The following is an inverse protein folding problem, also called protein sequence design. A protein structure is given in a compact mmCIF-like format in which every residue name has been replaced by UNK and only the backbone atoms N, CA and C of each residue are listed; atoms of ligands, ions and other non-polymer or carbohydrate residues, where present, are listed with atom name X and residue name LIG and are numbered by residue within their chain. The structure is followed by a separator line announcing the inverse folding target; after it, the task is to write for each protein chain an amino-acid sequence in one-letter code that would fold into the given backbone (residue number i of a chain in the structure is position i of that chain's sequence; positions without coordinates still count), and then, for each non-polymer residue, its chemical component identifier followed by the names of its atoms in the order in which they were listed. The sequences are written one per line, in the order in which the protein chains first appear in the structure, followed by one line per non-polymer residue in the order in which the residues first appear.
data_IF_774308733385
#
_entry.id   IF_774308733385
#
_cell.length_a   1.000
_cell.length_b   1.000
_cell.length_c   1.000
_cell.angle_alpha   90.00
_cell.angle_beta   90.00
_cell.angle_gamma   90.00
#
_symmetry.space_group_name_H-M   'P 1'
#
loop_
_entity.id
_entity.type
_entity.pdbx_description
1 polymer ?
#
# COMPACT_ATOMS: atom_id res chain seq x y z
N UNK A 1 2.42 14.09 -13.76
CA UNK A 1 4.35 14.08 -13.62
C UNK A 1 5.35 14.84 -13.04
N UNK A 2 6.02 14.78 -12.34
CA UNK A 2 6.63 15.52 -11.61
C UNK A 2 7.88 16.15 -12.76
N UNK A 3 7.54 17.40 -12.98
CA UNK A 3 8.51 18.18 -13.94
C UNK A 3 10.04 17.51 -13.29
N UNK A 4 10.70 17.88 -14.15
CA UNK A 4 11.91 17.98 -13.69
C UNK A 4 12.75 18.77 -13.30
N UNK A 5 12.22 20.31 -13.34
CA UNK A 5 12.43 21.18 -12.67
C UNK A 5 12.39 20.75 -11.29
N UNK A 6 11.03 20.35 -10.94
CA UNK A 6 10.94 20.21 -9.28
C UNK A 6 11.64 19.12 -8.57
N UNK A 7 12.03 18.51 -9.37
CA UNK A 7 12.96 17.25 -8.75
C UNK A 7 14.33 18.35 -8.67
N UNK A 8 14.77 18.68 -9.50
CA UNK A 8 16.03 19.51 -9.18
C UNK A 8 15.91 20.63 -7.98
N UNK A 9 14.89 21.37 -8.04
CA UNK A 9 14.89 22.05 -6.53
C UNK A 9 13.99 21.35 -5.57
N UNK A 10 14.05 20.11 -5.29
CA UNK A 10 13.63 19.25 -4.35
C UNK A 10 15.23 18.76 -4.19
N UNK A 11 16.05 18.84 -5.25
CA UNK A 11 17.52 18.52 -4.39
C UNK A 11 18.37 19.36 -3.85
N UNK A 12 18.04 20.49 -4.37
CA UNK A 12 18.69 22.15 -4.00
C UNK A 12 18.08 22.07 -2.62
N UNK A 13 16.53 22.10 -2.38
CA UNK A 13 15.89 22.48 -1.02
C UNK A 13 16.99 21.47 -0.22
N UNK A 14 16.83 20.10 -0.29
CA UNK A 14 17.76 18.96 0.36
C UNK A 14 19.17 18.97 0.24
N UNK A 15 19.71 20.14 -0.18
CA UNK A 15 20.80 20.19 -0.32
C UNK A 15 21.72 19.07 -0.70
N UNK A 16 21.20 18.16 -1.66
CA UNK A 16 21.65 16.57 -1.99
C UNK A 16 21.83 16.65 -3.81
N UNK A 17 23.13 16.38 -3.78
CA UNK A 17 23.09 15.72 -5.47
C UNK A 17 22.63 14.37 -5.41
N UNK A 18 21.72 14.72 -6.50
CA UNK A 18 21.45 13.16 -6.98
C UNK A 18 22.50 11.94 -7.02
N UNK A 19 22.48 10.83 -6.67
CA UNK A 19 23.53 10.05 -6.87
C UNK A 19 22.87 8.68 -7.12
N UNK A 20 23.03 7.70 -8.11
CA UNK A 20 22.33 6.18 -8.74
C UNK A 20 23.40 5.52 -7.66
N UNK A 21 22.46 5.01 -6.44
CA UNK A 21 23.07 4.90 -5.53
C UNK A 21 21.89 3.20 -5.40
N UNK A 22 22.10 1.96 -4.88
CA UNK A 22 21.77 0.96 -4.55
C UNK A 22 22.23 -0.23 -3.75
N UNK A 23 21.54 -0.80 -2.75
CA UNK A 23 21.58 -1.65 -1.91
C UNK A 23 21.44 -3.55 -2.47
N UNK A 24 22.66 -3.56 -2.94
CA UNK A 24 22.44 -5.03 -4.01
C UNK A 24 23.37 -5.89 -4.05
N UNK A 25 24.32 -6.02 -2.66
CA UNK A 25 25.50 -6.82 -2.24
C UNK A 25 24.91 -8.36 -2.75
N UNK A 26 25.14 -9.41 -3.13
CA UNK A 26 24.39 -10.55 -2.74
C UNK A 26 24.65 -11.14 -1.40
N UNK A 27 23.62 -11.63 -0.63
CA UNK A 27 24.03 -12.13 0.70
C UNK A 27 24.01 -13.61 0.44
N UNK A 28 24.85 -13.73 1.02
CA UNK A 28 25.35 -15.76 1.07
C UNK A 28 23.89 -16.17 1.64
N UNK A 29 23.51 -17.29 1.45
CA UNK A 29 22.47 -18.22 2.49
C UNK A 29 23.60 -19.21 3.49
N UNK A 30 22.84 -18.54 4.78
CA UNK A 30 23.88 -19.18 5.62
C UNK A 30 23.22 -20.41 6.40
N UNK A 31 24.03 -21.78 6.55
CA UNK A 31 23.40 -22.45 6.97
C UNK A 31 23.41 -22.51 8.68
N UNK A 32 22.02 -23.31 9.15
CA UNK A 32 22.24 -23.05 10.93
C UNK A 32 23.04 -23.65 11.60
N UNK A 33 23.42 -22.36 12.03
CA UNK A 33 24.37 -22.71 13.38
C UNK A 33 23.65 -23.24 14.92
N UNK A 34 23.22 -24.30 15.29
CA UNK A 34 22.83 -25.03 16.43
C UNK A 34 23.45 -24.13 17.47
N UNK A 35 24.77 -24.26 17.54
CA UNK A 35 25.29 -23.66 18.92
C UNK A 35 25.13 -22.79 18.99
N UNK A 36 25.41 -21.19 18.12
CA UNK A 36 25.16 -20.16 18.04
C UNK A 36 23.57 -19.71 17.99
N UNK A 37 22.75 -20.48 17.61
CA UNK A 37 21.14 -20.66 18.32
C UNK A 37 21.05 -20.25 19.88
N UNK A 38 21.64 -21.79 20.80
CA UNK A 38 21.51 -22.04 21.39
C UNK A 38 22.11 -21.17 22.77
N UNK A 39 23.19 -20.42 22.11
CA UNK A 39 23.92 -19.11 22.69
C UNK A 39 22.79 -17.81 23.14
N UNK A 40 22.00 -17.95 21.79
CA UNK A 40 21.21 -16.59 21.42
C UNK A 40 20.41 -16.41 22.83
N UNK A 41 20.62 -15.45 23.65
CA UNK A 41 19.59 -15.57 25.04
C UNK A 41 19.54 -14.05 24.96
N UNK A 42 17.62 -13.74 24.64
CA UNK A 42 16.85 -12.33 25.14
C UNK A 42 16.33 -12.23 26.59
N UNK A 43 17.27 -11.42 26.89
CA UNK A 43 17.86 -11.22 28.29
C UNK A 43 16.62 -10.44 29.22
N UNK A 44 14.92 -10.95 29.08
CA UNK A 44 14.82 -10.51 30.00
C UNK A 44 13.75 -11.97 30.06
N UNK A 45 13.28 -11.96 31.79
CA UNK A 45 12.72 -12.63 32.62
C UNK A 45 11.04 -12.20 32.04
N UNK A 46 10.15 -13.47 31.65
CA UNK A 46 8.91 -12.61 31.69
C UNK A 46 8.08 -13.64 32.78
N UNK A 47 6.84 -13.47 33.51
CA UNK A 47 6.06 -14.11 34.02
C UNK A 47 4.80 -14.65 33.71
N UNK A 48 4.99 -14.50 31.98
CA UNK A 48 3.83 -15.16 30.92
C UNK A 48 4.65 -16.22 30.46
N UNK A 49 3.99 -17.62 30.50
CA UNK A 49 3.91 -18.78 29.58
C UNK A 49 4.54 -18.42 28.27
N UNK A 50 3.39 -17.68 27.48
CA UNK A 50 3.88 -17.57 26.56
C UNK A 50 4.47 -16.75 25.68
N UNK A 51 5.15 -15.80 26.26
CA UNK A 51 6.04 -15.15 26.43
C UNK A 51 7.05 -16.15 26.46
N UNK A 52 7.24 -16.79 26.84
CA UNK A 52 8.66 -17.93 27.54
C UNK A 52 8.83 -18.82 26.26
N UNK A 53 7.20 -19.30 25.73
CA UNK A 53 7.46 -20.37 24.63
C UNK A 53 7.74 -19.21 23.19
N UNK A 54 7.12 -18.06 22.73
CA UNK A 54 7.75 -17.54 22.05
C UNK A 54 9.24 -16.84 21.90
N UNK A 55 10.46 -16.40 23.35
CA UNK A 55 11.50 -16.69 23.39
C UNK A 55 12.26 -17.56 22.84
N UNK A 56 11.85 -19.19 23.44
CA UNK A 56 12.60 -20.31 23.16
C UNK A 56 12.15 -20.58 21.52
N UNK A 57 11.09 -19.73 20.71
CA UNK A 57 10.99 -20.10 19.44
C UNK A 57 11.41 -18.92 18.72
N UNK A 58 12.07 -17.56 19.56
CA UNK A 58 12.93 -16.48 18.42
C UNK A 58 13.98 -17.88 18.32
N UNK A 59 15.15 -17.73 18.49
CA UNK A 59 16.23 -18.47 18.65
C UNK A 59 16.15 -19.44 17.53
N UNK A 60 15.21 -20.12 17.04
CA UNK A 60 15.33 -21.76 16.54
C UNK A 60 14.58 -20.75 14.96
N UNK A 61 13.88 -20.02 14.85
CA UNK A 61 13.05 -19.12 13.97
C UNK A 61 13.44 -17.74 13.61
N UNK A 62 14.38 -17.41 13.79
CA UNK A 62 15.01 -16.51 13.43
C UNK A 62 15.80 -16.60 11.75
N UNK A 63 15.21 -15.90 10.66
CA UNK A 63 16.44 -16.07 9.73
C UNK A 63 17.72 -15.37 9.72
N UNK A 64 18.63 -16.81 9.18
CA UNK A 64 19.81 -16.68 9.00
C UNK A 64 20.67 -15.96 8.95
N UNK A 65 20.28 -14.77 8.20
CA UNK A 65 20.93 -13.43 7.89
C UNK A 65 21.11 -12.12 8.86
N UNK A 66 20.00 -12.92 10.18
CA UNK A 66 20.12 -12.01 11.39
C UNK A 66 21.11 -12.67 12.30
N UNK A 67 21.68 -13.83 12.74
CA UNK A 67 22.51 -14.38 13.81
C UNK A 67 23.78 -14.85 12.52
N UNK A 68 23.29 -15.94 12.12
CA UNK A 68 24.52 -16.67 10.77
C UNK A 68 25.00 -15.79 10.55
N UNK A 69 24.70 -15.19 9.45
CA UNK A 69 24.95 -14.30 8.39
C UNK A 69 25.33 -12.88 8.83
N UNK A 70 24.95 -12.41 9.67
CA UNK A 70 24.61 -11.06 10.18
C UNK A 70 26.11 -10.27 10.32
N UNK A 71 26.67 -10.94 10.42
CA UNK A 71 28.31 -10.61 10.19
C UNK A 71 28.63 -10.32 8.61
N UNK A 72 28.19 -11.08 7.64
CA UNK A 72 28.69 -10.75 6.42
C UNK A 72 27.43 -9.40 6.11
N UNK A 73 26.38 -9.35 6.02
CA UNK A 73 25.27 -8.16 6.06
C UNK A 73 26.19 -6.72 6.94
N UNK A 74 27.01 -7.14 7.70
CA UNK A 74 27.66 -5.63 8.52
C UNK A 74 28.56 -5.45 7.49
N UNK A 75 29.50 -6.42 7.06
CA UNK A 75 30.59 -6.49 6.11
C UNK A 75 30.56 -5.61 4.72
N UNK A 76 28.98 -6.08 4.65
CA UNK A 76 28.79 -5.84 3.23
C UNK A 76 28.15 -4.22 2.97
N UNK A 77 27.48 -3.95 4.17
CA UNK A 77 26.88 -2.19 4.59
C UNK A 77 28.30 -1.82 4.63
N UNK A 78 29.08 -1.61 5.49
CA UNK A 78 30.65 -1.33 5.62
C UNK A 78 31.17 -1.05 4.37
N UNK A 79 31.01 -1.86 3.05
CA UNK A 79 31.56 -1.60 1.72
C UNK A 79 31.01 -0.90 1.15
N UNK A 80 29.92 -0.07 1.28
CA UNK A 80 28.82 0.75 0.81
C UNK A 80 28.35 1.99 1.81
N UNK A 81 29.55 2.41 2.46
CA UNK A 81 29.68 3.35 3.17
C UNK A 81 30.28 4.50 2.47
N UNK A 82 28.58 5.81 3.07
CA UNK A 82 29.11 7.39 2.43
C UNK A 82 30.11 7.97 3.74
N UNK A 83 31.01 8.59 3.27
CA UNK A 83 32.32 8.94 4.15
C UNK A 83 31.99 9.99 4.86
N UNK A 84 30.46 10.33 5.18
CA UNK A 84 29.78 11.36 6.08
C UNK A 84 28.71 10.82 6.69
N UNK A 85 28.19 10.55 7.54
CA UNK A 85 26.97 10.24 8.23
C UNK A 85 25.94 11.50 7.61
N UNK A 86 24.85 10.77 7.11
CA UNK A 86 23.93 12.11 6.89
C UNK A 86 23.07 12.59 7.52
N UNK A 87 22.83 13.84 7.53
CA UNK A 87 21.72 14.33 8.64
C UNK A 87 20.69 13.87 9.00
N UNK A 88 19.46 13.27 7.74
CA UNK A 88 18.77 12.35 7.58
C UNK A 88 18.62 11.36 6.53
N UNK A 89 17.59 10.64 6.65
CA UNK A 89 17.44 9.50 5.92
C UNK A 89 15.72 9.46 5.76
N UNK A 90 15.75 9.61 4.52
CA UNK A 90 13.82 9.40 4.62
C UNK A 90 13.84 8.03 3.15
N UNK A 91 12.93 7.32 3.58
CA UNK A 91 12.64 5.68 3.01
C UNK A 91 11.39 6.01 2.93
N UNK A 92 10.32 5.11 1.84
CA UNK A 92 8.89 4.62 2.23
C UNK A 92 9.14 3.10 2.68
N UNK A 93 9.78 2.40 1.15
CA UNK A 93 9.33 0.83 1.46
C UNK A 93 10.39 0.49 1.97
N UNK A 94 12.05 0.92 1.92
CA UNK A 94 13.07 -0.19 2.14
C UNK A 94 13.27 -0.96 3.80
N UNK A 95 12.52 -0.10 4.54
CA UNK A 95 12.48 -0.54 6.20
C UNK A 95 11.74 -2.01 6.08
N UNK A 96 11.05 -2.20 4.60
CA UNK A 96 10.31 -3.86 4.64
C UNK A 96 10.80 -4.71 3.51
N UNK A 97 11.79 -3.89 2.87
CA UNK A 97 12.46 -5.00 1.61
C UNK A 97 14.20 -5.09 1.52
N UNK A 98 14.49 -4.39 2.61
CA UNK A 98 15.63 -4.55 2.16
C UNK A 98 16.69 -5.02 3.23
N UNK A 99 16.90 -5.40 3.64
CA UNK A 99 18.18 -6.04 5.00
C UNK A 99 19.56 -5.06 4.85
N UNK A 100 20.32 -4.49 4.16
CA UNK A 100 21.54 -4.29 3.90
C UNK A 100 20.73 -2.45 4.21
N UNK A 101 19.58 -2.10 3.63
CA UNK A 101 19.65 -0.57 4.13
C UNK A 101 18.95 -0.54 5.36
N UNK A 102 18.39 -1.69 6.16
CA UNK A 102 17.88 -1.58 7.60
C UNK A 102 18.99 -1.52 8.41
N UNK A 103 20.37 -2.19 8.14
CA UNK A 103 21.48 -2.29 8.95
C UNK A 103 22.22 -1.06 8.74
N UNK A 104 21.93 -0.44 7.89
CA UNK A 104 23.03 1.38 7.00
C UNK A 104 22.48 2.11 7.39
N UNK A 105 20.57 1.84 7.49
CA UNK A 105 20.43 3.16 8.26
C UNK A 105 20.33 3.17 9.92
N UNK A 106 20.50 1.78 10.67
CA UNK A 106 20.49 1.45 11.68
C UNK A 106 21.51 1.87 12.09
N UNK A 107 22.88 1.73 11.63
CA UNK A 107 24.24 1.99 11.87
C UNK A 107 24.39 3.29 11.79
N UNK A 108 23.91 4.34 11.19
CA UNK A 108 24.03 5.88 10.98
C UNK A 108 23.07 6.92 12.06
N UNK A 109 22.07 5.80 12.11
CA UNK A 109 21.15 6.69 13.42
C UNK A 109 22.19 6.13 14.95
N UNK A 110 22.58 5.06 15.15
CA UNK A 110 23.47 4.60 16.09
C UNK A 110 24.64 5.36 16.63
N UNK A 111 25.36 5.23 15.38
CA UNK A 111 26.68 6.25 15.52
C UNK A 111 26.66 7.42 15.28
N UNK A 112 25.58 8.14 14.97
CA UNK A 112 25.41 9.49 14.24
C UNK A 112 24.24 9.96 14.89
N UNK A 113 24.32 11.70 14.93
CA UNK A 113 23.18 12.36 14.81
C UNK A 113 22.14 12.26 13.99
N UNK A 114 22.17 11.44 13.03
CA UNK A 114 21.14 10.98 12.10
C UNK A 114 19.53 10.69 12.39
N UNK A 115 18.62 11.44 11.67
CA UNK A 115 17.29 11.56 11.36
C UNK A 115 16.66 10.43 10.65
N UNK A 116 15.83 9.46 11.07
CA UNK A 116 15.53 8.34 9.83
C UNK A 116 13.46 8.85 10.36
N UNK A 117 13.05 9.34 8.74
CA UNK A 117 11.86 9.10 8.58
C UNK A 117 11.43 8.16 7.80
N UNK A 118 10.33 7.53 7.57
CA UNK A 118 9.46 6.73 6.51
C UNK A 118 8.40 7.63 6.54
N UNK A 119 7.73 6.95 5.36
CA UNK A 119 6.42 7.51 4.90
C UNK A 119 5.58 6.88 4.60
N UNK A 120 4.11 6.55 4.10
CA UNK A 120 2.84 5.75 4.02
C UNK A 120 3.39 5.67 2.39
N UNK A 121 2.91 4.55 2.05
CA UNK A 121 3.10 3.64 1.16
C UNK A 121 1.77 2.69 0.35
N UNK A 122 0.82 2.66 1.12
CA UNK A 122 -0.27 2.22 1.54
C UNK A 122 -1.48 2.93 1.52
N UNK A 123 -2.26 2.69 0.88
CA UNK A 123 -4.08 3.03 1.22
C UNK A 123 -4.43 3.03 3.01
N UNK A 124 -4.24 1.46 2.96
CA UNK A 124 -4.66 0.91 4.44
C UNK A 124 -4.07 1.24 5.86
N UNK A 125 -3.18 2.51 5.86
CA UNK A 125 -2.68 3.45 7.35
C UNK A 125 -3.24 4.46 7.69
N UNK A 126 -3.64 4.31 9.13
CA UNK A 126 -3.95 5.08 9.79
C UNK A 126 -5.74 5.24 9.73
N UNK A 127 -5.99 4.21 9.01
CA UNK A 127 -7.87 4.24 8.93
C UNK A 127 -8.30 2.87 9.67
N UNK A 128 -7.02 1.33 10.28
CA UNK A 128 -7.79 0.30 10.55
C UNK A 128 -7.69 0.39 12.07
N UNK A 129 -8.81 -0.41 12.53
CA UNK A 129 -8.57 -0.43 14.19
C UNK A 129 -7.82 -1.35 14.24
N UNK A 130 -7.08 -2.32 13.63
CA UNK A 130 -5.88 -3.13 14.25
C UNK A 130 -5.43 -2.86 12.60
N UNK A 131 -4.25 -2.35 13.60
CA UNK A 131 -2.40 -1.63 12.05
C UNK A 131 -2.34 -3.07 11.87
N UNK A 132 -1.76 -2.99 10.66
CA UNK A 132 -0.56 -4.50 10.36
C UNK A 132 0.21 -4.37 11.02
N UNK A 133 1.08 -5.57 11.04
CA UNK A 133 2.45 -5.24 11.48
C UNK A 133 3.88 -4.49 11.04
N UNK A 134 3.14 -3.89 9.50
CA UNK A 134 4.14 -3.66 8.40
C UNK A 134 4.21 -1.82 9.29
N UNK A 135 2.85 -1.29 9.62
CA UNK A 135 2.71 0.05 9.87
C UNK A 135 3.50 0.45 11.07
N UNK A 136 2.92 -0.42 12.46
CA UNK A 136 3.09 -0.45 13.46
C UNK A 136 4.71 -0.65 13.88
N UNK A 137 5.85 -1.27 12.85
CA UNK A 137 6.83 -1.19 12.80
C UNK A 137 7.20 0.09 12.34
N UNK A 138 7.18 0.26 11.46
CA UNK A 138 7.76 1.27 10.54
C UNK A 138 7.48 2.60 11.69
N UNK A 139 6.39 2.67 12.28
CA UNK A 139 6.32 3.96 13.37
C UNK A 139 6.94 4.21 14.44
N UNK A 140 7.21 2.66 14.57
CA UNK A 140 7.85 2.44 15.84
C UNK A 140 9.87 2.74 16.06
N UNK A 141 10.46 2.32 14.32
CA UNK A 141 11.68 2.73 14.28
C UNK A 141 12.05 4.16 13.72
N UNK A 142 10.77 5.13 13.74
CA UNK A 142 11.18 6.14 12.62
C UNK A 142 11.62 7.77 13.88
N UNK A 143 11.68 8.36 13.60
CA UNK A 143 11.63 9.99 14.20
C UNK A 143 10.59 10.27 14.14
N UNK A 144 10.11 10.44 12.92
CA UNK A 144 8.97 10.81 12.36
C UNK A 144 8.29 9.69 11.06
N UNK A 145 7.28 9.85 10.69
CA UNK A 145 6.20 9.15 9.81
C UNK A 145 5.36 10.46 8.68
N UNK A 146 5.70 10.04 8.00
CA UNK A 146 4.70 11.27 6.53
C UNK A 146 3.57 10.06 6.22
N UNK A 147 2.53 10.72 6.58
CA UNK A 147 1.33 10.10 6.33
C UNK A 147 0.43 11.11 5.10
N UNK A 148 -0.37 10.37 4.53
CA UNK A 148 -1.17 11.51 3.13
C UNK A 148 -1.92 12.04 3.91
N UNK A 149 -2.58 12.06 5.02
CA UNK A 149 -3.75 13.43 5.32
C UNK A 149 -4.25 12.49 6.83
N UNK A 150 -4.05 11.82 7.21
CA UNK A 150 -4.25 11.33 8.51
C UNK A 150 -2.95 11.58 9.61
N UNK A 151 -3.31 11.52 11.38
CA UNK A 151 -2.36 12.24 12.11
C UNK A 151 -3.27 10.96 13.45
N UNK A 152 -2.27 10.21 14.02
CA UNK A 152 -2.42 10.09 15.30
C UNK A 152 -1.97 10.34 16.49
N UNK A 153 -0.43 10.96 16.40
CA UNK A 153 -0.05 11.54 17.42
C UNK A 153 1.22 12.25 16.63
N UNK A 154 2.07 12.72 17.66
CA UNK A 154 3.14 13.62 17.38
C UNK A 154 4.31 13.33 16.31
N UNK A 155 4.81 12.10 16.64
CA UNK A 155 5.54 11.48 15.29
C UNK A 155 4.59 11.20 14.01
N UNK A 156 3.49 11.57 13.68
CA UNK A 156 3.21 11.48 12.47
C UNK A 156 2.97 12.57 12.06
N UNK A 157 3.77 13.04 11.07
CA UNK A 157 3.70 14.35 10.18
C UNK A 157 2.53 14.26 8.83
N UNK A 158 1.87 15.27 8.84
CA UNK A 158 0.93 15.03 7.93
C UNK A 158 1.15 15.81 6.75
N UNK A 159 1.77 15.39 5.42
CA UNK A 159 2.33 16.25 4.28
C UNK A 159 0.96 15.47 3.65
N UNK A 160 0.75 16.73 2.70
CA UNK A 160 -0.30 16.95 1.81
C UNK A 160 0.26 16.51 0.34
N UNK A 161 -0.12 15.00 0.10
CA UNK A 161 0.17 14.29 -0.72
C UNK A 161 0.40 12.45 -0.78
N UNK A 162 -0.66 12.63 -1.71
CA UNK A 162 -0.83 10.89 -1.94
C UNK A 162 0.38 10.48 -3.42
N UNK A 163 1.96 10.23 -2.47
CA UNK A 163 2.70 10.24 -3.39
C UNK A 163 2.61 9.23 -4.42
N UNK A 164 2.01 8.42 -4.34
CA UNK A 164 1.44 7.24 -5.70
C UNK A 164 0.92 7.44 -6.55
N UNK A 165 0.21 9.01 -7.26
CA UNK A 165 -0.41 9.63 -8.07
C UNK A 165 0.07 10.40 -8.66
N UNK A 166 0.90 9.48 -10.08
CA UNK A 166 1.49 10.34 -10.77
C UNK A 166 0.55 11.16 -11.43
N UNK A 167 0.53 12.73 -11.18
CA UNK A 167 -0.77 13.50 -11.30
C UNK A 167 -0.94 13.67 -13.27
N UNK A 168 -0.70 12.50 -13.83
CA UNK A 168 -1.30 12.96 -15.21
C UNK A 168 -2.86 12.42 -14.96
N UNK A 169 -3.88 13.69 -15.17
CA UNK A 169 -5.40 13.23 -15.05
C UNK A 169 -5.79 12.66 -15.72
N UNK A 170 -6.12 11.18 -15.10
CA UNK A 170 -6.80 10.07 -16.17
C UNK A 170 -8.10 10.48 -16.68
N UNK A 171 -8.04 10.99 -17.81
CA UNK A 171 -9.61 10.78 -18.32
C UNK A 171 -10.03 9.52 -18.47
N UNK A 172 -11.60 9.48 -18.50
CA UNK A 172 -12.30 8.22 -18.64
C UNK A 172 -13.06 8.08 -20.23
N UNK A 173 -13.21 6.81 -20.65
CA UNK A 173 -13.67 7.08 -22.03
C UNK A 173 -15.18 6.84 -21.65
N UNK A 174 -15.86 7.69 -21.95
CA UNK A 174 -17.16 8.22 -21.70
C UNK A 174 -18.16 6.73 -22.75
N UNK A 175 -17.58 6.45 -23.42
CA UNK A 175 -17.76 5.06 -23.90
C UNK A 175 -16.90 3.81 -23.71
N UNK A 176 -16.49 3.76 -22.68
CA UNK A 176 -14.91 2.84 -22.40
C UNK A 176 -16.34 1.48 -21.71
N UNK A 177 -15.52 0.79 -21.11
CA UNK A 177 -16.40 -0.49 -20.49
C UNK A 177 -16.38 0.29 -18.58
N UNK A 178 -16.61 -1.23 -18.15
CA UNK A 178 -16.21 -1.36 -16.67
C UNK A 178 -15.33 -2.00 -16.18
N UNK A 179 -13.90 -1.63 -15.23
CA UNK A 179 -12.85 -1.85 -15.35
C UNK A 179 -12.77 -2.30 -13.87
N UNK A 180 -12.97 -3.54 -13.54
CA UNK A 180 -12.86 -4.31 -12.06
C UNK A 180 -11.25 -4.53 -11.66
N UNK A 181 -11.15 -3.88 -10.58
CA UNK A 181 -9.43 -3.66 -10.07
C UNK A 181 -9.29 -4.71 -8.95
N UNK A 182 -8.41 -5.57 -8.76
CA UNK A 182 -8.37 -6.54 -7.84
C UNK A 182 -7.34 -6.50 -6.63
N UNK A 183 -7.58 -6.79 -6.15
CA UNK A 183 -6.49 -6.54 -4.74
C UNK A 183 -5.41 -7.90 -4.74
N UNK A 184 -4.24 -7.87 -4.01
CA UNK A 184 -3.72 -9.12 -4.14
C UNK A 184 -4.43 -10.19 -3.35
N UNK A 185 -4.75 -11.03 -4.39
CA UNK A 185 -5.21 -12.21 -3.53
C UNK A 185 -4.08 -13.77 -3.33
N UNK A 186 -3.95 -13.53 -2.25
CA UNK A 186 -2.33 -14.47 -1.80
C UNK A 186 -3.42 -16.29 -1.28
N UNK A 187 -2.75 -17.18 -1.67
CA UNK A 187 -2.95 -18.61 -1.39
C UNK A 187 -2.90 -19.15 0.25
N UNK A 188 -2.21 -17.68 0.36
CA UNK A 188 -2.41 -18.14 2.42
C UNK A 188 -2.07 -16.56 2.54
N UNK A 189 -2.62 -16.15 3.93
CA UNK A 189 -2.28 -14.80 4.38
C UNK A 189 -0.55 -14.80 4.98
N UNK A 190 -0.13 -14.00 4.77
CA UNK A 190 1.52 -13.79 4.83
C UNK A 190 1.63 -12.37 6.32
N UNK A 191 0.33 -11.75 6.75
CA UNK A 191 0.65 -10.75 7.52
C UNK A 191 -0.42 -11.45 9.33
N UNK A 192 0.15 -11.80 9.99
CA UNK A 192 -0.16 -11.74 11.26
C UNK A 192 -1.51 -10.97 11.67
N UNK A 193 -2.16 -11.13 12.26
CA UNK A 193 -3.58 -10.24 12.67
C UNK A 193 -3.91 -9.60 11.68
N UNK A 194 -3.90 -10.03 10.19
CA UNK A 194 -4.48 -9.74 9.01
C UNK A 194 -4.69 -11.19 8.91
N UNK A 195 -6.26 -12.05 9.80
CA UNK A 195 -6.60 -12.68 9.31
C UNK A 195 -7.04 -13.26 7.97
N UNK A 196 -6.44 -13.56 7.34
CA UNK A 196 -6.64 -13.73 5.42
C UNK A 196 -6.88 -15.26 5.53
N UNK A 197 -7.00 -15.81 6.40
CA UNK A 197 -6.86 -17.23 6.18
C UNK A 197 -8.41 -17.51 5.99
N UNK A 198 -8.97 -17.00 6.38
CA UNK A 198 -10.98 -17.03 6.08
C UNK A 198 -11.26 -16.57 5.13
N UNK A 199 -10.47 -15.22 4.46
CA UNK A 199 -10.87 -14.08 3.55
C UNK A 199 -10.74 -13.95 2.27
N UNK A 200 -10.85 -15.19 1.29
CA UNK A 200 -10.94 -15.18 -0.26
C UNK A 200 -11.98 -16.08 -0.53
N UNK A 201 -12.28 -16.72 0.22
CA UNK A 201 -14.28 -17.67 -0.07
C UNK A 201 -15.25 -16.83 -0.51
N UNK A 202 -15.53 -15.55 0.81
CA UNK A 202 -16.34 -14.81 0.57
C UNK A 202 -15.74 -13.30 -0.59
N UNK A 203 -14.85 -13.28 -0.52
CA UNK A 203 -14.24 -12.41 -1.31
C UNK A 203 -14.54 -13.30 -2.79
N UNK A 204 -13.97 -14.18 -3.02
CA UNK A 204 -14.57 -14.80 -4.48
C UNK A 204 -15.97 -14.49 -4.77
N UNK A 205 -16.52 -14.86 -3.85
CA UNK A 205 -17.95 -15.30 -3.70
C UNK A 205 -18.85 -13.44 -4.14
N UNK A 206 -18.19 -13.01 -3.13
CA UNK A 206 -18.91 -11.29 -3.73
C UNK A 206 -18.58 -11.01 -4.84
N UNK A 207 -16.90 -11.46 -5.77
CA UNK A 207 -16.82 -10.77 -6.79
C UNK A 207 -17.67 -11.40 -7.73
N UNK A 208 -17.83 -12.72 -7.51
CA UNK A 208 -19.04 -13.67 -8.98
C UNK A 208 -20.08 -13.24 -8.44
N UNK A 209 -20.72 -12.66 -7.46
CA UNK A 209 -22.24 -12.17 -6.93
C UNK A 209 -21.74 -10.88 -7.60
N UNK A 210 -21.25 -9.71 -7.70
CA UNK A 210 -20.63 -8.68 -8.50
C UNK A 210 -20.98 -9.03 -9.65
N UNK A 211 -20.34 -9.82 -10.59
CA UNK A 211 -20.61 -9.88 -12.06
C UNK A 211 -21.92 -10.53 -12.33
N UNK A 212 -22.28 -11.31 -11.57
CA UNK A 212 -23.58 -12.04 -11.82
C UNK A 212 -24.82 -11.44 -11.56
N UNK A 213 -24.83 -10.05 -11.00
CA UNK A 213 -25.71 -9.16 -10.86
C UNK A 213 -25.46 -8.00 -11.92
N UNK A 214 -24.91 -8.14 -12.43
CA UNK A 214 -24.57 -6.87 -13.70
C UNK A 214 -25.38 -6.83 -15.05
N UNK A 215 -25.96 -6.21 -15.20
CA UNK A 215 -26.94 -6.44 -16.32
C UNK A 215 -25.97 -6.86 -18.18
N UNK A 216 -26.63 -7.86 -18.39
CA UNK A 216 -25.76 -8.47 -19.63
C UNK A 216 -24.77 -7.36 -20.51
N UNK A 217 -25.46 -6.51 -20.73
CA UNK A 217 -24.87 -5.41 -21.90
C UNK A 217 -23.71 -4.51 -20.91
N UNK A 218 -23.90 -4.46 -19.54
CA UNK A 218 -22.38 -3.92 -18.87
C UNK A 218 -21.41 -4.99 -18.75
N UNK A 219 -21.98 -6.26 -18.42
CA UNK A 219 -20.91 -7.76 -18.17
C UNK A 219 -19.72 -7.98 -19.12
N UNK A 220 -20.99 -8.26 -20.50
CA UNK A 220 -19.95 -8.20 -21.57
C UNK A 220 -18.44 -7.12 -22.25
N UNK A 221 -18.74 -5.77 -21.42
CA UNK A 221 -17.97 -4.80 -21.39
C UNK A 221 -17.34 -4.45 -20.20
N UNK A 222 -17.47 -5.53 -19.12
CA UNK A 222 -16.93 -6.09 -18.29
C UNK A 222 -15.74 -6.50 -18.28
N UNK A 223 -14.25 -5.74 -17.86
CA UNK A 223 -12.99 -6.23 -17.57
C UNK A 223 -12.73 -6.15 -16.27
N UNK A 224 -11.89 -7.48 -16.05
CA UNK A 224 -11.24 -7.60 -14.77
C UNK A 224 -9.97 -7.78 -14.42
N UNK A 225 -9.20 -7.10 -13.73
CA UNK A 225 -7.99 -7.00 -13.46
C UNK A 225 -7.26 -7.77 -12.40
N UNK A 226 -7.01 -8.71 -12.50
CA UNK A 226 -5.85 -8.94 -10.72
C UNK A 226 -5.26 -8.72 -11.16
N UNK A 227 -4.94 -8.44 -9.81
CA UNK A 227 -3.01 -8.01 -9.63
C UNK A 227 -1.95 -9.21 -10.00
N UNK A 228 -1.37 -9.23 -10.97
CA UNK A 228 -0.28 -9.96 -11.76
C UNK A 228 0.59 -10.48 -10.69
N UNK A 229 0.26 -11.92 -11.12
CA UNK A 229 0.62 -13.11 -10.27
C UNK A 229 2.44 -13.45 -10.93
N UNK A 230 2.42 -13.28 -11.85
CA UNK A 230 3.80 -13.48 -12.26
C UNK A 230 5.30 -12.96 -12.60
N UNK A 231 4.92 -11.79 -11.51
CA UNK A 231 5.91 -11.34 -10.99
C UNK A 231 7.00 -11.59 -10.01
N UNK A 232 8.12 -12.37 -10.65
CA UNK A 232 8.96 -13.45 -9.44
C UNK A 232 9.44 -12.61 -8.54
N UNK A 233 9.35 -13.24 -7.19
CA UNK A 233 9.53 -13.42 -5.82
C UNK A 233 8.67 -12.70 -5.09
N UNK A 234 7.10 -13.28 -5.26
CA UNK A 234 6.03 -12.46 -4.98
C UNK A 234 5.07 -13.68 -4.12
N UNK A 235 4.39 -13.55 -3.13
CA UNK A 235 3.58 -14.61 -2.47
C UNK A 235 3.36 -15.41 -3.73
N UNK A 236 2.90 -16.66 -3.16
CA UNK A 236 1.54 -17.70 -3.96
C UNK A 236 0.42 -16.89 -4.75
N UNK A 237 0.11 -16.28 -5.35
CA UNK A 237 -1.21 -15.47 -5.79
C UNK A 237 -1.93 -16.40 -6.73
N UNK A 238 -3.20 -15.50 -6.56
CA UNK A 238 -4.34 -16.65 -7.12
C UNK A 238 -4.06 -15.94 -8.87
N UNK A 239 -3.49 -17.35 -9.44
CA UNK A 239 -3.27 -16.82 -11.39
C UNK A 239 -4.64 -16.15 -11.92
N UNK A 240 -4.00 -15.72 -13.57
CA UNK A 240 -5.29 -14.60 -14.19
C UNK A 240 -5.86 -15.93 -13.99
N UNK A 241 -5.81 -17.01 -14.53
CA UNK A 241 -6.69 -18.52 -15.34
C UNK A 241 -7.18 -18.70 -14.20
N UNK A 242 -7.29 -18.71 -13.17
CA UNK A 242 -7.84 -19.24 -11.46
C UNK A 242 -8.84 -18.22 -11.01
N UNK A 243 -8.62 -16.82 -11.73
CA UNK A 243 -9.48 -15.88 -11.21
C UNK A 243 -10.19 -16.52 -12.33
N UNK A 244 -10.34 -16.35 -13.61
CA UNK A 244 -11.52 -16.77 -14.51
C UNK A 244 -12.05 -18.22 -14.06
N UNK A 245 -11.59 -19.11 -13.84
CA UNK A 245 -12.20 -20.37 -13.29
C UNK A 245 -13.28 -20.15 -12.63
N UNK A 246 -12.91 -19.15 -11.62
CA UNK A 246 -13.42 -19.07 -10.28
C UNK A 246 -14.74 -17.66 -10.82
N UNK A 247 -14.56 -16.82 -11.81
CA UNK A 247 -15.63 -16.10 -12.47
C UNK A 247 -16.82 -16.93 -13.60
N UNK A 248 -16.30 -18.32 -13.65
CA UNK A 248 -17.05 -19.06 -14.56
C UNK A 248 -16.92 -18.69 -15.57
N UNK A 249 -15.62 -18.18 -16.10
CA UNK A 249 -15.25 -17.59 -17.44
C UNK A 249 -16.07 -17.16 -18.46
N UNK A 250 -16.63 -16.23 -17.65
CA UNK A 250 -17.95 -15.08 -18.48
C UNK A 250 -17.13 -13.98 -18.88
N UNK A 251 -15.89 -13.36 -18.45
CA UNK A 251 -15.67 -12.05 -17.86
C UNK A 251 -13.95 -12.24 -18.87
N UNK A 252 -14.02 -11.19 -19.45
CA UNK A 252 -12.33 -10.94 -20.22
C UNK A 252 -11.31 -10.53 -19.29
N UNK A 253 -9.89 -11.05 -19.24
CA UNK A 253 -9.33 -10.61 -18.32
C UNK A 253 -8.14 -9.72 -18.52
N UNK A 254 -7.73 -8.32 -17.83
CA UNK A 254 -6.99 -7.78 -18.44
C UNK A 254 -5.63 -8.09 -17.33
N UNK A 255 -4.60 -8.77 -17.80
CA UNK A 255 -3.45 -9.61 -17.49
C UNK A 255 -2.42 -8.30 -17.32
N UNK A 256 -2.58 -7.33 -17.56
CA UNK A 256 -1.63 -6.07 -17.17
C UNK A 256 -0.56 -5.75 -18.28
N UNK A 257 -0.84 -5.73 -19.92
CA UNK A 257 0.00 -5.90 -20.60
C UNK A 257 -0.30 -3.89 -20.77
N UNK A 258 -1.25 -3.13 -20.39
CA UNK A 258 -1.35 -1.77 -20.29
C UNK A 258 -1.19 -1.32 -18.76
N UNK A 259 -0.50 -0.70 -18.59
CA UNK A 259 -0.73 0.13 -17.71
C UNK A 259 -1.77 0.60 -16.54
N UNK A 260 -1.88 0.13 -15.67
CA UNK A 260 -3.44 0.62 -15.10
C UNK A 260 -4.42 2.13 -15.62
N UNK A 261 -3.38 3.08 -15.32
CA UNK A 261 -3.86 4.19 -15.64
C UNK A 261 -3.98 4.64 -17.07
N UNK A 262 -3.62 3.54 -17.86
CA UNK A 262 -3.97 3.66 -19.77
C UNK A 262 -5.80 2.52 -19.41
N UNK A 263 -5.37 1.87 -19.18
CA UNK A 263 -6.63 0.76 -18.52
C UNK A 263 -8.07 1.60 -18.80
N UNK A 264 -7.55 2.67 -17.35
CA UNK A 264 -8.62 3.60 -16.31
C UNK A 264 -8.83 4.62 -17.85
N UNK A 265 -7.53 5.17 -18.80
CA UNK A 265 -8.32 5.79 -19.92
C UNK A 265 -9.10 5.46 -20.49
N UNK A 266 -9.10 4.26 -20.85
CA UNK A 266 -10.18 3.33 -21.86
C UNK A 266 -11.16 2.56 -20.91
N UNK A 267 -11.77 3.37 -19.92
CA UNK A 267 -13.03 2.42 -19.56
C UNK A 267 -13.46 4.02 -18.68
N UNK A 268 -14.78 3.47 -18.77
CA UNK A 268 -15.77 4.65 -18.49
C UNK A 268 -16.03 4.79 -16.51
N UNK A 269 -16.12 3.67 -16.41
CA UNK A 269 -16.10 3.71 -14.81
C UNK A 269 -15.06 2.24 -13.81
N UNK A 270 -14.54 2.44 -12.83
CA UNK A 270 -13.60 1.12 -12.39
C UNK A 270 -14.57 1.21 -10.91
N UNK A 271 -14.56 -0.36 -10.69
CA UNK A 271 -14.68 -0.84 -9.39
C UNK A 271 -12.95 -1.26 -8.93
N UNK A 272 -13.28 -1.03 -7.68
CA UNK A 272 -12.12 -1.43 -6.48
C UNK A 272 -12.51 -2.39 -5.49
N UNK A 273 -12.09 -3.26 -5.47
CA UNK A 273 -12.36 -4.24 -4.69
C UNK A 273 -11.94 -4.45 -3.35
N UNK A 274 -10.78 -3.53 -2.87
CA UNK A 274 -9.89 -3.43 -1.30
C UNK A 274 -9.57 -2.46 -0.88
N UNK A 275 -9.61 -1.96 -0.03
CA UNK A 275 -8.84 -0.51 0.81
C UNK A 275 -7.69 -0.26 0.68
N UNK A 276 -7.12 -0.11 0.04
CA UNK A 276 -5.51 -0.05 -0.27
C UNK A 276 -5.66 0.93 -1.38
N UNK A 277 -4.35 1.36 -1.90
CA UNK A 277 -3.81 2.15 -2.80
C UNK A 277 -4.41 2.65 -4.19
N UNK A 278 -5.43 1.85 -4.78
CA UNK A 278 -5.82 2.14 -6.02
C UNK A 278 -7.17 3.47 -5.94
N UNK A 279 -7.61 2.44 -4.38
CA UNK A 279 -8.92 3.80 -4.37
C UNK A 279 -8.64 5.23 -4.42
N UNK A 280 -7.86 5.99 -3.06
CA UNK A 280 -7.13 7.28 -2.42
C UNK A 280 -6.87 7.55 -3.88
N UNK A 281 -5.78 6.87 -5.10
CA UNK A 281 -5.22 6.84 -6.34
C UNK A 281 -6.27 7.72 -7.15
N UNK A 282 -7.46 7.00 -7.44
CA UNK A 282 -8.16 7.14 -8.37
C UNK A 282 -9.42 8.51 -7.89
N UNK A 283 -9.45 8.55 -6.47
CA UNK A 283 -10.25 9.85 -6.07
C UNK A 283 -9.90 10.99 -6.09
N UNK A 284 -8.56 11.12 -6.08
CA UNK A 284 -7.58 12.15 -6.01
C UNK A 284 -7.51 12.36 -7.34
N UNK A 285 -7.58 11.54 -8.48
CA UNK A 285 -7.38 11.79 -9.98
C UNK A 285 -8.62 12.40 -10.44
N UNK A 286 -10.03 12.16 -9.43
CA UNK A 286 -11.09 12.42 -9.85
C UNK A 286 -11.64 11.51 -11.04
N UNK A 287 -11.63 10.50 -10.97
CA UNK A 287 -11.54 9.36 -11.64
C UNK A 287 -12.97 8.39 -11.24
N UNK A 288 -13.96 8.18 -12.10
CA UNK A 288 -15.38 7.53 -11.42
C UNK A 288 -14.89 6.22 -10.64
N UNK A 289 -15.21 6.01 -9.41
CA UNK A 289 -14.86 4.64 -8.64
C UNK A 289 -16.06 4.57 -7.71
N UNK A 290 -16.34 3.40 -7.91
CA UNK A 290 -17.17 2.50 -6.95
C UNK A 290 -16.47 2.00 -6.33
N UNK A 291 -16.50 1.57 -5.13
CA UNK A 291 -15.23 0.90 -4.30
C UNK A 291 -16.28 0.09 -3.34
N UNK A 292 -16.15 -1.14 -3.05
CA UNK A 292 -16.42 -2.55 -3.36
C UNK A 292 -15.89 -3.43 -2.03
N UNK A 293 -16.34 -3.88 -0.63
CA UNK A 293 -15.89 -4.58 -0.14
C UNK A 293 -16.95 -4.89 0.80
N UNK A 294 -16.84 -6.39 1.78
CA UNK A 294 -17.83 -6.74 3.20
C UNK A 294 -17.09 -5.71 4.45
N UNK A 295 -18.43 -5.17 4.86
CA UNK A 295 -17.80 -4.38 5.51
C UNK A 295 -17.10 -5.11 7.55
N UNK A 296 -16.73 -6.11 7.51
CA UNK A 296 -16.10 -7.57 8.40
C UNK A 296 -14.86 -7.00 7.97
N UNK A 297 -13.99 -6.90 6.13
CA UNK A 297 -13.14 -7.18 6.28
C UNK A 297 -11.93 -5.84 6.33
N UNK A 298 -12.99 -4.70 6.36
CA UNK A 298 -12.34 -3.12 6.40
C UNK A 298 -12.90 -2.77 7.63
N UNK A 299 -12.45 -2.76 8.99
CA UNK A 299 -12.63 -2.63 10.23
C UNK A 299 -11.84 -1.07 10.53
N UNK A 300 -12.91 -0.25 10.26
CA UNK A 300 -12.44 1.22 10.57
C UNK A 300 -12.61 1.66 11.92
N UNK A 301 -11.21 2.71 11.93
CA UNK A 301 -11.48 3.70 13.75
C UNK A 301 -12.51 4.51 13.51
N UNK A 302 -12.98 4.33 14.71
CA UNK A 302 -14.41 5.65 14.65
C UNK A 302 -14.50 6.84 14.00
N UNK A 303 -13.10 7.51 13.77
CA UNK A 303 -13.00 8.72 12.71
C UNK A 303 -13.07 8.39 11.54
N UNK A 304 -12.43 7.28 11.18
CA UNK A 304 -12.14 7.17 9.84
C UNK A 304 -13.62 6.39 9.54
N UNK A 305 -14.63 5.75 10.00
CA UNK A 305 -15.82 5.41 9.57
C UNK A 305 -16.79 6.69 9.36
N UNK A 306 -17.04 7.77 10.23
CA UNK A 306 -17.48 9.12 9.68
C UNK A 306 -17.21 9.22 7.97
N UNK A 307 -15.82 9.22 7.87
CA UNK A 307 -15.31 9.46 6.52
C UNK A 307 -16.16 8.84 5.75
N UNK A 308 -15.92 7.84 5.70
CA UNK A 308 -16.51 6.44 4.76
C UNK A 308 -17.67 6.46 4.95
N UNK A 309 -18.17 6.88 5.83
CA UNK A 309 -19.70 6.85 5.66
C UNK A 309 -20.23 7.96 4.66
N UNK A 310 -19.65 9.02 4.51
CA UNK A 310 -19.71 10.27 3.53
C UNK A 310 -19.58 9.54 2.17
N UNK A 311 -18.87 8.58 1.46
CA UNK A 311 -18.73 7.73 0.62
C UNK A 311 -20.15 7.51 0.44
N UNK A 312 -20.10 6.50 1.34
CA UNK A 312 -21.14 5.43 1.16
C UNK A 312 -22.20 6.34 0.59
N UNK A 313 -23.04 7.50 1.45
CA UNK A 313 -24.26 8.04 1.20
C UNK A 313 -24.30 8.29 -0.37
N UNK A 314 -22.90 8.46 -1.24
CA UNK A 314 -22.81 9.29 -2.42
C UNK A 314 -22.56 8.22 -3.31
N UNK A 315 -22.84 7.03 -2.46
CA UNK A 315 -22.68 5.48 -3.33
C UNK A 315 -21.24 5.52 -4.50
N UNK A 316 -20.38 6.19 -3.72
CA UNK A 316 -19.02 5.89 -3.97
C UNK A 316 -18.36 4.75 -3.63
N UNK A 317 -18.84 3.98 -2.21
CA UNK A 317 -18.79 2.55 -1.47
C UNK A 317 -20.14 2.33 -1.49
N UNK A 318 -19.70 0.56 -1.59
CA UNK A 318 -21.00 -0.42 -1.62
C UNK A 318 -20.30 -1.45 -0.61
N UNK A 319 -21.01 -1.96 0.36
CA UNK A 319 -21.07 -3.22 1.23
C UNK A 319 -21.46 -4.33 0.90
N UNK A 320 -22.05 -4.37 -0.40
CA UNK A 320 -22.56 -5.77 -1.08
C UNK A 320 -22.41 -5.51 -2.51
N UNK A 321 -22.15 -6.88 -3.01
CA UNK A 321 -22.21 -6.96 -4.32
C UNK A 321 -23.01 -6.32 -5.34
N UNK A 322 -24.58 -6.74 -4.88
CA UNK A 322 -25.46 -6.24 -5.64
C UNK A 322 -26.11 -4.73 -5.32
N UNK A 323 -25.52 -4.01 -4.35
CA UNK A 323 -25.69 -2.60 -3.99
C UNK A 323 -24.60 -2.13 -4.90
N UNK A 324 -23.86 -2.47 -5.28
CA UNK A 324 -22.93 -1.95 -5.86
C UNK A 324 -23.08 -2.38 -7.81
N UNK A 325 -23.28 -3.64 -7.78
CA UNK A 325 -24.00 -3.98 -9.18
C UNK A 325 -25.45 -2.73 -10.04
N UNK A 326 -26.08 -2.62 -9.06
CA UNK A 326 -27.33 -2.05 -9.52
C UNK A 326 -26.99 -0.33 -9.54
N UNK A 327 -26.20 0.07 -8.36
CA UNK A 327 -25.84 1.27 -8.96
C UNK A 327 -25.05 1.44 -10.08
N UNK A 328 -24.19 0.39 -10.12
CA UNK A 328 -23.25 0.96 -11.69
C UNK A 328 -24.25 0.87 -12.54
N UNK A 329 -25.14 0.10 -12.59
CA UNK A 329 -26.60 0.00 -13.70
C UNK A 329 -27.37 1.73 -13.42
N UNK A 330 -27.45 1.79 -12.72
CA UNK A 330 -28.24 3.30 -12.30
C UNK A 330 -27.43 4.49 -13.21
N UNK A 331 -26.25 4.25 -13.15
CA UNK A 331 -25.13 5.44 -13.30
C UNK A 331 -25.07 5.09 -15.11
N UNK A 332 -25.00 4.15 -15.64
CA UNK A 332 -24.10 3.60 -16.65
C UNK A 332 -24.59 4.53 -17.77
N UNK A 333 -25.50 4.53 -18.17
CA UNK A 333 -26.00 6.05 -19.03
C UNK A 333 -25.04 7.20 -19.32
N UNK A 334 -25.16 7.49 -18.01
CA UNK A 334 -24.21 9.09 -17.28
C UNK A 334 -23.53 9.17 -16.17
N UNK A 335 -22.20 8.42 -16.30
CA UNK A 335 -21.80 8.22 -14.72
C UNK A 335 -21.25 9.71 -14.74
N UNK A 336 -20.89 10.79 -15.49
CA UNK A 336 -20.65 12.21 -15.25
C UNK A 336 -21.82 12.80 -14.06
N UNK A 337 -23.01 12.48 -14.87
CA UNK A 337 -23.94 13.35 -13.98
C UNK A 337 -23.76 12.61 -12.32
N UNK A 338 -23.62 11.51 -12.16
CA UNK A 338 -23.74 10.77 -10.98
C UNK A 338 -22.17 11.37 -10.10
N UNK A 339 -21.03 11.26 -11.02
CA UNK A 339 -19.72 12.15 -10.73
C UNK A 339 -19.01 13.10 -10.00
N UNK A 340 -19.83 14.24 -10.96
CA UNK A 340 -20.04 15.55 -10.73
C UNK A 340 -21.23 16.09 -10.28
N UNK A 341 -22.30 15.06 -9.11
CA UNK A 341 -23.15 15.89 -8.09
C UNK A 341 -22.29 16.42 -7.21
N UNK A 342 -22.94 17.26 -6.41
CA UNK A 342 -22.30 18.33 -4.71
C UNK A 342 -21.96 16.68 -4.17
N UNK A 343 -22.82 16.13 -3.99
CA UNK A 343 -22.82 14.87 -2.81
C UNK A 343 -21.17 14.13 -3.32
N UNK A 344 -21.13 13.46 -3.95
CA UNK A 344 -19.75 12.82 -4.67
C UNK A 344 -18.58 13.89 -4.55
N UNK A 345 -18.82 15.38 -5.00
CA UNK A 345 -17.51 15.95 -5.12
C UNK A 345 -17.30 16.15 -3.72
N UNK A 346 -18.38 16.75 -2.35
CA UNK A 346 -18.19 16.99 -1.25
C UNK A 346 -17.52 15.37 -0.51
N UNK A 347 -18.13 14.53 -0.98
CA UNK A 347 -17.77 13.11 -0.41
C UNK A 347 -16.12 12.52 -0.65
N UNK A 348 -15.83 13.15 -1.97
CA UNK A 348 -14.58 13.13 -2.73
C UNK A 348 -13.70 13.66 -1.85
N UNK A 349 -13.59 15.10 -1.82
CA UNK A 349 -12.84 15.82 -1.49
C UNK A 349 -12.43 15.51 0.32
N UNK A 350 -13.73 15.76 0.74
CA UNK A 350 -13.57 15.04 2.71
C UNK A 350 -12.61 13.74 2.61
N UNK A 351 -12.74 12.89 1.55
CA UNK A 351 -11.94 12.10 1.30
C UNK A 351 -10.33 12.07 1.18
N UNK A 352 -10.27 12.89 0.48
CA UNK A 352 -8.84 13.31 -0.20
C UNK A 352 -7.97 14.13 0.88
N UNK A 353 -8.68 15.06 1.57
CA UNK A 353 -8.40 15.64 3.14
C UNK A 353 -7.94 15.33 4.26
N UNK A 354 -8.47 13.31 4.09
CA UNK A 354 -8.45 13.08 5.56
C UNK A 354 -7.35 11.72 5.19
N UNK A 355 -7.32 11.48 3.74
CA UNK A 355 -6.49 10.29 3.33
C UNK A 355 -5.68 10.36 2.28
N UNK A 356 -5.83 11.09 1.30
CA UNK A 356 -5.12 11.40 0.16
C UNK A 356 -5.10 12.59 -0.56
N UNK A 357 -4.07 13.79 0.51
CA UNK A 357 -3.97 14.83 0.76
C UNK A 357 -3.21 15.12 -0.70
N UNK A 358 -3.81 16.33 -1.55
CA UNK A 358 -3.44 16.77 -2.77
C UNK A 358 -2.37 18.07 -2.89
N UNK A 359 -1.29 17.87 -3.52
CA UNK A 359 -0.32 18.70 -3.93
C UNK A 359 -0.13 18.71 -5.50
N UNK A 360 0.21 19.98 -5.25
CA UNK A 360 0.66 20.46 -6.76
C UNK A 360 2.00 20.14 -7.21
N UNK A 361 2.90 19.85 -6.23
CA UNK A 361 4.50 19.54 -6.34
C UNK A 361 4.55 18.89 -5.37
N UNK A 362 3.95 17.11 -4.77
CA UNK A 362 4.36 16.59 -3.95
C UNK A 362 5.67 16.66 -3.45
N UNK A 363 6.48 16.11 -4.40
CA UNK A 363 8.04 16.02 -4.30
C UNK A 363 8.45 17.30 -3.70
N UNK A 364 7.94 18.82 -3.68
CA UNK A 364 8.45 19.91 -3.22
C UNK A 364 7.84 20.01 -1.83
N UNK A 365 6.64 19.26 -1.34
CA UNK A 365 6.04 19.32 -0.19
C UNK A 365 7.08 18.44 0.59
N UNK A 366 7.18 17.48 0.12
CA UNK A 366 8.00 16.51 0.67
C UNK A 366 9.56 17.13 1.20
N UNK A 367 9.96 17.29 0.36
CA UNK A 367 11.49 17.93 0.39
C UNK A 367 11.46 18.61 1.84
N UNK A 368 10.16 19.57 1.82
CA UNK A 368 10.03 20.85 2.37
C UNK A 368 9.61 20.24 4.00
N UNK A 369 8.82 19.37 3.67
CA UNK A 369 8.72 19.04 5.10
C UNK A 369 9.97 17.99 5.86
N UNK A 370 10.67 17.21 4.93
CA UNK A 370 11.95 16.56 5.12
C UNK A 370 13.64 18.02 5.83
N UNK A 371 13.10 19.07 4.58
CA UNK A 371 14.05 20.24 5.16
C UNK A 371 14.22 20.95 6.66
N UNK A 372 12.71 20.89 6.75
CA UNK A 372 12.05 21.79 8.25
C UNK A 372 12.52 20.59 9.14
N UNK A 373 12.56 19.21 9.48
CA UNK A 373 12.86 18.09 10.29
C UNK A 373 14.71 18.37 10.55
N UNK A 374 15.24 18.65 9.62
CA UNK A 374 16.76 18.78 9.33
C UNK A 374 17.58 19.77 10.50
#
# INVERSE_FOLDING_TARGET
MQSKLALVVMHLRLRSLPRLWRFSSKLAAHPIDEVARQQFKISKSSALRFEKFLRELLATNLPTIYLEGFKELQDKVCESQIKRHPKLIFTNTLLHRNEQFKVWSAEHVVSGATKLISGQHGGGYGLRVFDGWPALYEVSVVDRFVSWGWSENLKTLVVPTCVQSRQDKVRPDKHGGLLVVLGPVTRNSDDYGVIGMQSNSAYFDNLKALCNSLPEHILERTQVRPKNANAVGKPARVSAQQISELLGNLINLDTGELSLSKMQSQSRISVVTYNETTMPTNLLAGYPTVAMWDRSYVRLTSTAAIIYNELFKAKILHYTPESAAQHIADVWENVDLWWTSDEVLQARETFCENFARHSKFPALVVAKALADYR
#
